data_IF_820612720522
#
_entry.id   IF_820612720522
#
_cell.length_a   1.000
_cell.length_b   1.000
_cell.length_c   1.000
_cell.angle_alpha   90.00
_cell.angle_beta   90.00
_cell.angle_gamma   90.00
#
_symmetry.space_group_name_H-M   'P 1'
#
loop_
_entity.id
_entity.type
_entity.pdbx_description
1 polymer ?
#
# COMPACT_ATOMS: atom_id res chain seq x y z
N UNK A 1 -12.25 19.85 -0.70
CA UNK A 1 -11.27 19.11 -1.19
C UNK A 1 -11.67 18.97 -2.60
N UNK A 2 -10.47 19.60 -3.80
CA UNK A 2 -10.76 18.97 -4.87
C UNK A 2 -10.58 17.69 -5.45
N UNK A 3 -11.43 17.02 -6.24
CA UNK A 3 -10.50 15.46 -6.38
C UNK A 3 -10.20 15.33 -7.84
N UNK A 4 -8.88 15.15 -8.39
CA UNK A 4 -8.94 15.27 -9.94
C UNK A 4 -9.02 14.13 -10.55
N UNK A 5 -9.84 13.51 -12.05
CA UNK A 5 -9.47 12.92 -12.04
C UNK A 5 -8.73 11.94 -12.61
N UNK A 6 -8.26 10.96 -12.45
CA UNK A 6 -6.78 10.14 -13.08
C UNK A 6 -7.29 9.13 -14.80
N UNK A 7 -6.16 9.25 -15.18
CA UNK A 7 -6.20 8.42 -16.40
C UNK A 7 -7.34 7.27 -16.78
N UNK A 8 -7.32 6.58 -15.55
CA UNK A 8 -8.27 5.81 -15.91
C UNK A 8 -9.89 6.23 -15.48
N UNK A 9 -10.45 7.37 -15.35
CA UNK A 9 -11.21 7.92 -15.03
C UNK A 9 -11.94 8.23 -13.68
N UNK A 10 -11.00 7.60 -13.04
CA UNK A 10 -11.31 7.50 -11.12
C UNK A 10 -11.36 8.39 -10.73
N UNK A 11 -11.86 9.08 -9.47
CA UNK A 11 -11.11 9.96 -8.93
C UNK A 11 -10.19 9.43 -7.83
N UNK A 12 -9.48 10.38 -7.77
CA UNK A 12 -7.73 9.74 -7.51
C UNK A 12 -7.76 9.13 -5.71
N UNK A 13 -9.23 10.04 -5.07
CA UNK A 13 -9.34 8.86 -3.72
C UNK A 13 -9.13 7.30 -4.08
N UNK A 14 -10.41 7.54 -4.34
CA UNK A 14 -10.83 6.06 -4.93
C UNK A 14 -9.44 5.33 -5.78
N UNK A 15 -9.06 5.40 -6.58
CA UNK A 15 -7.53 4.99 -7.31
C UNK A 15 -6.45 4.84 -6.15
N UNK A 16 -6.69 6.05 -5.39
CA UNK A 16 -5.27 5.57 -4.26
C UNK A 16 -5.40 4.81 -3.16
N UNK A 17 -6.86 4.49 -3.01
CA UNK A 17 -7.40 3.37 -1.58
C UNK A 17 -7.72 2.31 -3.00
N UNK A 18 -7.96 2.15 -4.00
CA UNK A 18 -7.83 0.97 -4.52
C UNK A 18 -6.07 -0.02 -4.76
N UNK A 19 -5.37 1.45 -4.71
CA UNK A 19 -3.40 0.77 -4.75
C UNK A 19 -3.65 -0.19 -3.53
N UNK A 20 -4.00 -0.23 -2.50
CA UNK A 20 -4.07 -1.16 -0.87
C UNK A 20 -4.66 -2.15 -1.17
N UNK A 21 -5.73 -2.02 -2.36
CA UNK A 21 -6.94 -3.03 -2.13
C UNK A 21 -6.63 -4.62 -2.27
N UNK A 22 -5.53 -4.99 -3.08
CA UNK A 22 -4.79 -6.16 -3.40
C UNK A 22 -3.77 -6.12 -2.82
N UNK A 23 -3.12 -5.35 -2.14
CA UNK A 23 -1.98 -5.21 -1.13
C UNK A 23 -0.96 -4.74 -2.45
N UNK A 24 0.04 -5.60 -2.80
CA UNK A 24 0.87 -4.64 -3.54
C UNK A 24 1.02 -5.16 -5.18
N UNK A 25 -0.11 -5.81 -5.23
CA UNK A 25 -0.61 -6.49 -6.61
C UNK A 25 -1.17 -4.99 -7.19
N UNK A 26 -2.72 -4.36 -6.45
CA UNK A 26 -2.82 -2.97 -6.72
C UNK A 26 -2.06 -2.56 -7.00
N UNK A 27 -1.08 -2.27 -6.12
CA UNK A 27 -0.19 -0.91 -6.33
C UNK A 27 0.53 -0.95 -7.62
N UNK A 28 0.99 -2.44 -8.01
CA UNK A 28 1.85 -2.58 -8.94
C UNK A 28 1.03 -1.86 -10.57
N UNK A 29 -0.22 -2.57 -10.15
CA UNK A 29 -1.32 -2.20 -11.37
C UNK A 29 -1.59 -0.86 -11.73
N UNK A 30 -1.86 -0.03 -10.59
CA UNK A 30 -1.62 1.36 -10.52
C UNK A 30 -0.52 1.89 -10.82
N UNK A 31 0.96 1.75 -10.58
CA UNK A 31 1.57 2.27 -11.24
C UNK A 31 2.03 2.32 -12.97
N UNK A 32 1.45 1.05 -13.00
CA UNK A 32 1.71 0.58 -14.64
C UNK A 32 0.61 2.17 -15.32
N UNK A 33 -0.82 2.22 -14.55
CA UNK A 33 -1.87 2.40 -15.24
C UNK A 33 -1.98 4.08 -15.26
N UNK A 34 -1.25 4.40 -13.92
CA UNK A 34 -1.61 5.71 -13.80
C UNK A 34 -0.43 6.81 -13.51
N UNK A 35 0.39 6.57 -14.79
CA UNK A 35 2.27 7.54 -14.87
C UNK A 35 1.92 8.88 -14.48
N UNK A 36 0.99 9.85 -14.15
CA UNK A 36 1.38 11.32 -14.10
C UNK A 36 0.29 11.20 -12.66
N UNK A 37 -0.22 10.91 -11.62
CA UNK A 37 -0.79 11.37 -10.77
C UNK A 37 -0.50 11.03 -9.43
N UNK A 38 0.20 11.81 -8.62
CA UNK A 38 1.39 11.97 -7.64
C UNK A 38 0.48 11.57 -6.89
N UNK A 39 -0.30 11.88 -6.38
CA UNK A 39 -1.34 11.21 -5.64
C UNK A 39 -1.43 10.08 -5.07
N UNK A 40 -1.95 9.39 -6.60
CA UNK A 40 -2.09 7.52 -6.62
C UNK A 40 -0.64 6.78 -6.73
N UNK A 41 0.44 7.67 -7.24
CA UNK A 41 1.34 7.13 -7.67
C UNK A 41 2.06 6.99 -6.37
N UNK A 42 1.88 7.59 -5.55
CA UNK A 42 2.39 7.88 -4.15
C UNK A 42 1.75 6.55 -3.07
N UNK A 43 0.62 6.47 -3.30
CA UNK A 43 -0.40 5.53 -2.35
C UNK A 43 -0.01 3.89 -3.20
N UNK A 44 0.28 3.69 -4.64
CA UNK A 44 0.76 2.80 -5.23
C UNK A 44 2.04 2.32 -4.48
N UNK A 45 2.64 3.33 -4.92
CA UNK A 45 4.46 3.07 -4.30
C UNK A 45 4.51 2.64 -2.66
N UNK A 46 3.80 3.24 -2.08
CA UNK A 46 3.88 2.78 -0.14
C UNK A 46 3.23 1.74 -0.42
N UNK A 47 1.92 1.25 -1.13
CA UNK A 47 1.81 0.08 -1.50
C UNK A 47 2.61 -1.70 -1.64
N UNK A 48 3.32 -0.84 -2.76
CA UNK A 48 4.08 -1.96 -3.05
C UNK A 48 5.40 -2.01 -2.13
N UNK A 49 5.89 -1.03 -1.39
CA UNK A 49 7.10 -1.78 -0.64
C UNK A 49 6.46 -2.14 0.45
N UNK A 50 5.24 -1.26 1.36
CA UNK A 50 4.63 -1.88 2.81
C UNK A 50 4.93 -3.36 2.23
N UNK A 51 3.08 -3.64 1.83
CA UNK A 51 2.85 -5.03 1.22
C UNK A 51 3.56 -5.92 1.02
N UNK A 52 4.76 -5.62 0.27
CA UNK A 52 5.60 -6.24 -0.57
C UNK A 52 6.95 -6.94 0.35
N UNK A 53 7.17 -5.58 1.01
CA UNK A 53 7.85 -6.27 1.75
C UNK A 53 7.02 -7.24 3.68
N UNK A 54 5.92 -6.84 3.85
CA UNK A 54 5.17 -7.59 4.41
C UNK A 54 4.88 -9.10 3.56
N UNK A 55 4.71 -8.94 2.82
CA UNK A 55 4.72 -10.54 1.92
C UNK A 55 5.78 -11.27 2.50
N UNK A 56 7.35 -10.42 2.16
CA UNK A 56 8.44 -11.14 1.98
C UNK A 56 8.61 -11.56 3.73
N UNK A 57 8.38 -10.90 4.33
CA UNK A 57 8.22 -11.38 6.21
C UNK A 57 7.22 -12.58 6.19
N UNK A 58 6.50 -12.34 5.65
CA UNK A 58 5.26 -13.35 5.84
C UNK A 58 5.86 -14.57 5.36
N UNK A 59 6.42 -14.71 4.26
CA UNK A 59 7.28 -15.84 3.66
C UNK A 59 8.38 -16.47 4.34
N UNK A 60 8.75 -15.62 4.76
CA UNK A 60 10.44 -16.35 5.72
C UNK A 60 9.56 -16.59 6.56
N UNK A 61 8.67 -15.47 7.36
CA UNK A 61 7.99 -16.65 8.99
C UNK A 61 7.85 -17.70 8.74
N UNK A 62 7.06 -18.22 7.67
CA UNK A 62 6.04 -19.57 7.82
C UNK A 62 7.29 -20.61 7.90
N UNK A 63 8.54 -20.04 6.95
CA UNK A 63 9.08 -21.19 6.65
C UNK A 63 10.18 -21.32 7.81
N UNK A 64 9.88 -20.86 9.01
CA UNK A 64 10.47 -21.13 10.15
C UNK A 64 9.09 -21.85 10.99
N UNK A 65 9.41 -23.67 11.70
CA UNK A 65 8.24 -23.88 11.97
C UNK A 65 8.41 -23.41 13.64
N UNK A 66 6.93 -23.51 14.27
CA UNK A 66 6.62 -22.72 15.85
C UNK A 66 6.53 -20.90 15.71
N UNK A 67 8.14 -20.74 16.14
CA UNK A 67 7.94 -19.56 16.27
C UNK A 67 8.11 -18.67 15.14
N UNK A 68 8.51 -19.10 13.90
CA UNK A 68 8.04 -17.87 12.65
C UNK A 68 6.24 -18.21 12.22
N UNK A 69 5.63 -19.48 12.85
CA UNK A 69 4.11 -19.39 12.53
C UNK A 69 3.66 -18.36 13.35
N UNK A 70 4.01 -18.08 14.48
CA UNK A 70 3.18 -17.33 15.63
C UNK A 70 3.65 -15.73 15.25
N UNK A 71 5.18 -15.38 14.55
CA UNK A 71 5.19 -14.18 14.48
C UNK A 71 3.83 -13.80 13.07
N UNK A 72 4.41 -15.00 11.96
CA UNK A 72 3.47 -14.61 11.01
C UNK A 72 1.75 -14.36 11.03
N UNK A 73 0.90 -15.29 12.29
CA UNK A 73 -0.20 -15.21 12.33
C UNK A 73 -0.49 -14.58 13.60
N UNK A 74 0.08 -13.89 14.21
CA UNK A 74 -0.12 -13.63 15.86
C UNK A 74 0.59 -11.86 15.63
N UNK A 75 1.45 -11.69 14.46
CA UNK A 75 2.40 -10.25 14.88
C UNK A 75 1.61 -9.79 12.96
N UNK A 76 2.87 -10.48 11.98
CA UNK A 76 1.99 -9.73 10.79
C UNK A 76 1.22 -10.02 10.24
N UNK A 77 0.29 -10.80 10.43
CA UNK A 77 -1.07 -11.23 9.65
C UNK A 77 -1.80 -9.73 10.16
N UNK A 78 -2.11 -9.39 11.74
CA UNK A 78 -3.01 -8.83 12.70
C UNK A 78 -2.28 -7.17 12.01
N UNK A 79 -0.94 -6.85 11.61
CA UNK A 79 -0.54 -5.28 11.83
C UNK A 79 -0.89 -5.02 10.02
N UNK A 80 -0.97 -6.56 9.29
CA UNK A 80 -0.82 -6.07 7.71
C UNK A 80 -2.63 -5.38 7.57
N UNK A 81 -3.19 -6.36 8.48
CA UNK A 81 -4.75 -6.37 8.39
C UNK A 81 -5.19 -4.44 8.88
N UNK A 82 -4.56 -4.46 9.79
CA UNK A 82 -4.91 -2.85 10.62
C UNK A 82 -4.00 -1.88 9.50
N UNK A 83 -2.79 -1.88 9.02
CA UNK A 83 -2.75 -1.54 7.92
C UNK A 83 -2.96 -1.23 6.46
N UNK A 84 -3.69 -1.89 6.24
CA UNK A 84 -4.23 -2.20 4.89
C UNK A 84 -5.76 -1.36 5.24
N UNK A 85 -6.38 -1.62 6.46
CA UNK A 85 -7.61 -0.82 6.26
C UNK A 85 -7.51 0.67 6.77
N UNK A 86 -6.78 1.06 7.25
CA UNK A 86 -6.14 1.95 7.69
C UNK A 86 -5.32 2.78 6.55
N UNK A 87 -5.01 2.38 5.80
CA UNK A 87 -4.00 3.17 4.53
C UNK A 87 -5.34 3.47 3.35
N UNK A 88 -6.40 2.32 2.92
CA UNK A 88 -7.33 2.13 2.11
C UNK A 88 -8.52 3.59 3.25
N UNK A 89 -8.61 3.80 4.37
CA UNK A 89 -9.32 4.80 5.05
C UNK A 89 -8.86 6.36 4.23
N UNK A 90 -7.58 6.13 4.79
CA UNK A 90 -6.70 7.77 4.48
C UNK A 90 -6.78 7.83 3.12
N UNK A 91 -6.22 7.09 2.02
CA UNK A 91 -6.25 7.25 1.18
C UNK A 91 -7.61 7.84 0.64
N UNK A 92 -8.49 7.06 0.60
CA UNK A 92 -9.77 7.39 -0.03
C UNK A 92 -10.70 8.57 0.65
N UNK A 93 -10.15 9.54 2.24
CA UNK A 93 -9.95 10.74 2.23
C UNK A 93 -8.94 11.84 1.79
N UNK A 94 -8.33 11.30 0.93
CA UNK A 94 -7.61 11.99 0.28
C UNK A 94 -6.19 12.92 0.84
N UNK A 95 -5.72 12.09 1.68
CA UNK A 95 -4.75 12.10 3.03
C UNK A 95 -3.23 11.02 2.52
N UNK A 96 -2.28 11.74 2.32
CA UNK A 96 -0.99 10.79 1.82
C UNK A 96 -0.48 10.22 3.09
N UNK A 97 -1.05 9.59 4.09
CA UNK A 97 -0.58 9.08 5.46
C UNK A 97 0.70 8.09 4.96
N UNK A 98 2.27 8.35 5.75
CA UNK A 98 2.72 8.08 5.44
C UNK A 98 3.19 6.77 6.57
N UNK A 99 3.31 5.87 6.40
CA UNK A 99 4.21 4.59 6.97
C UNK A 99 5.68 4.91 7.10
N UNK A 100 6.30 4.70 8.57
CA UNK A 100 7.70 4.69 8.72
C UNK A 100 8.04 3.67 7.49
N UNK A 101 9.26 5.08 7.03
CA UNK A 101 10.02 4.14 6.06
C UNK A 101 9.45 4.08 4.83
N UNK A 102 8.32 3.08 4.61
CA UNK A 102 7.67 3.09 3.59
C UNK A 102 7.19 4.24 2.59
N UNK A 103 6.48 5.14 3.60
CA UNK A 103 6.44 6.40 3.18
C UNK A 103 6.86 7.29 2.67
N UNK A 104 7.96 7.30 2.90
CA UNK A 104 9.42 8.18 2.91
C UNK A 104 10.08 7.74 1.44
N UNK A 105 9.75 6.43 1.18
CA UNK A 105 10.54 5.64 0.40
C UNK A 105 9.68 5.72 -0.87
N UNK A 106 8.24 5.98 -0.92
CA UNK A 106 7.20 6.37 -1.75
C UNK A 106 7.24 7.38 -2.26
N UNK A 107 7.47 8.64 -1.67
CA UNK A 107 7.31 9.92 -1.31
C UNK A 107 8.79 10.42 -2.14
N UNK A 108 9.94 9.58 -2.06
CA UNK A 108 11.41 9.91 -2.82
C UNK A 108 11.38 9.09 -4.34
N UNK A 109 10.36 8.63 -4.60
CA UNK A 109 9.71 7.58 -5.88
C UNK A 109 8.71 8.24 -6.52
N UNK A 110 7.86 9.32 -6.18
CA UNK A 110 6.86 10.40 -6.60
C UNK A 110 7.17 11.89 -6.75
N UNK A 111 8.19 12.31 -6.63
CA UNK A 111 8.51 13.74 -7.26
C UNK A 111 7.89 14.25 -8.78
#
# INVERSE_FOLDING_TARGET
MTMEKTASGLDENVAGALAYALGWISGAALLVSEPSNKFVRFHAWQSVILFGGLSVAWFVAVSIPLIGWFVAFVVIFPLSAVLWLLLMFKAYQGERYKVPFAGEMAEHRTH
#
